data_IF_734002946582
#
_entry.id   IF_734002946582
#
_cell.length_a   1.000
_cell.length_b   1.000
_cell.length_c   1.000
_cell.angle_alpha   90.00
_cell.angle_beta   90.00
_cell.angle_gamma   90.00
#
_symmetry.space_group_name_H-M   'P 1'
#
loop_
_entity.id
_entity.type
_entity.pdbx_description
1 polymer ?
#
# COMPACT_ATOMS: atom_id res chain seq x y z
N UNK A 1 -21.03 -13.14 -37.02
CA UNK A 1 -20.77 -14.13 -35.55
C UNK A 1 -19.62 -13.60 -34.49
N UNK A 2 -18.73 -13.23 -34.64
CA UNK A 2 -17.57 -13.41 -34.13
C UNK A 2 -18.45 -11.81 -33.03
N UNK A 3 -18.66 -11.09 -34.02
CA UNK A 3 -19.28 -9.31 -32.43
C UNK A 3 -20.21 -10.08 -32.10
N UNK A 4 -21.34 -10.79 -32.12
CA UNK A 4 -22.21 -11.44 -31.13
C UNK A 4 -21.37 -12.17 -30.10
N UNK A 5 -20.42 -12.82 -30.36
CA UNK A 5 -19.57 -13.65 -29.14
C UNK A 5 -19.31 -12.38 -28.03
N UNK A 6 -18.07 -11.14 -29.34
CA UNK A 6 -17.53 -10.18 -27.90
C UNK A 6 -18.36 -9.16 -27.41
N UNK A 7 -20.02 -9.17 -27.82
CA UNK A 7 -20.56 -8.27 -27.10
C UNK A 7 -21.63 -9.41 -25.71
N UNK A 8 -21.22 -10.65 -25.85
CA UNK A 8 -22.06 -11.21 -24.71
C UNK A 8 -20.58 -11.27 -24.21
N UNK A 9 -20.03 -12.12 -24.17
CA UNK A 9 -18.46 -11.62 -23.40
C UNK A 9 -18.79 -9.95 -22.61
N UNK A 10 -18.16 -8.91 -23.21
CA UNK A 10 -18.55 -8.22 -22.83
C UNK A 10 -19.51 -7.94 -21.50
N UNK A 11 -20.33 -8.06 -22.19
CA UNK A 11 -21.69 -8.26 -21.31
C UNK A 11 -21.42 -9.06 -19.59
N UNK A 12 -21.25 -9.78 -20.13
CA UNK A 12 -21.03 -11.23 -19.44
C UNK A 12 -19.73 -10.85 -18.08
N UNK A 13 -18.27 -10.36 -18.38
CA UNK A 13 -17.70 -9.52 -17.62
C UNK A 13 -18.44 -8.22 -17.13
N UNK A 14 -19.15 -7.59 -17.38
CA UNK A 14 -19.88 -6.39 -16.64
C UNK A 14 -20.53 -7.38 -15.40
N UNK A 15 -21.14 -8.00 -15.82
CA UNK A 15 -22.19 -8.98 -14.64
C UNK A 15 -21.30 -9.41 -13.45
N UNK A 16 -20.58 -10.06 -13.94
CA UNK A 16 -19.34 -10.82 -12.96
C UNK A 16 -18.48 -9.64 -12.14
N UNK A 17 -18.39 -8.69 -12.80
CA UNK A 17 -17.92 -7.29 -12.01
C UNK A 17 -18.75 -6.88 -10.60
N UNK A 18 -19.97 -6.40 -10.96
CA UNK A 18 -20.90 -6.16 -10.18
C UNK A 18 -21.35 -7.54 -9.24
N UNK A 19 -20.87 -8.70 -9.25
CA UNK A 19 -21.12 -9.63 -8.07
C UNK A 19 -20.05 -10.06 -7.69
N UNK A 20 -19.11 -9.44 -8.05
CA UNK A 20 -17.22 -9.28 -7.21
C UNK A 20 -17.46 -7.95 -6.31
N UNK A 21 -18.08 -6.88 -6.46
CA UNK A 21 -18.57 -5.86 -6.00
C UNK A 21 -19.53 -5.78 -4.97
N UNK A 22 -20.30 -7.24 -5.52
CA UNK A 22 -21.50 -7.33 -4.35
C UNK A 22 -21.00 -8.49 -3.58
N UNK A 23 -19.53 -9.04 -3.29
CA UNK A 23 -19.09 -10.12 -2.93
C UNK A 23 -19.82 -11.42 -2.87
N UNK A 24 -20.49 -11.56 -3.80
CA UNK A 24 -20.92 -13.13 -4.65
C UNK A 24 -20.05 -13.76 -5.24
N UNK A 25 -18.45 -13.63 -5.58
CA UNK A 25 -17.92 -14.49 -6.00
C UNK A 25 -16.60 -13.66 -5.13
N UNK A 26 -15.91 -14.66 -4.58
CA UNK A 26 -14.65 -14.69 -3.48
C UNK A 26 -13.47 -14.15 -4.66
N UNK A 27 -12.44 -13.56 -3.47
CA UNK A 27 -11.39 -12.67 -4.02
C UNK A 27 -10.40 -13.82 -4.77
N UNK A 28 -10.66 -14.94 -4.53
CA UNK A 28 -9.87 -16.37 -5.12
C UNK A 28 -10.26 -16.39 -6.23
N UNK A 29 -11.63 -16.37 -7.01
CA UNK A 29 -12.08 -16.70 -7.51
C UNK A 29 -11.81 -15.57 -8.69
N UNK A 30 -12.03 -14.66 -8.16
CA UNK A 30 -11.72 -13.72 -9.19
C UNK A 30 -10.14 -13.46 -9.78
N UNK A 31 -9.46 -13.43 -8.64
CA UNK A 31 -7.89 -13.65 -9.23
C UNK A 31 -7.84 -14.90 -10.48
N UNK A 32 -8.55 -15.59 -10.24
CA UNK A 32 -7.99 -17.12 -11.13
C UNK A 32 -8.52 -16.55 -12.44
N UNK A 33 -9.77 -15.97 -12.53
CA UNK A 33 -10.36 -15.28 -13.38
C UNK A 33 -8.88 -14.07 -14.19
N UNK A 34 -8.83 -13.35 -13.25
CA UNK A 34 -7.70 -12.12 -13.99
C UNK A 34 -6.30 -12.66 -14.67
N UNK A 35 -5.84 -14.15 -13.45
CA UNK A 35 -4.71 -14.38 -14.14
C UNK A 35 -4.48 -15.36 -15.39
N UNK A 36 -6.31 -16.26 -15.85
CA UNK A 36 -6.25 -16.41 -16.63
C UNK A 36 -6.40 -15.35 -18.06
N UNK A 37 -7.28 -14.54 -18.12
CA UNK A 37 -7.09 -13.26 -18.73
C UNK A 37 -5.62 -12.58 -18.75
N UNK A 38 -4.48 -12.39 -18.02
CA UNK A 38 -3.66 -11.86 -18.37
C UNK A 38 -2.26 -12.83 -19.03
N UNK A 39 -3.23 -14.43 -18.62
CA UNK A 39 -1.78 -15.59 -19.32
C UNK A 39 -2.39 -15.09 -21.14
N UNK A 40 -3.37 -15.32 -21.17
CA UNK A 40 -4.01 -14.98 -22.55
C UNK A 40 -3.38 -13.67 -23.51
N UNK A 41 -3.56 -12.34 -22.42
CA UNK A 41 -2.89 -11.23 -22.97
C UNK A 41 -1.54 -11.19 -23.55
N UNK A 42 -0.27 -11.85 -22.27
CA UNK A 42 1.02 -12.16 -22.74
C UNK A 42 1.58 -13.34 -23.31
N UNK A 43 0.40 -14.04 -24.35
CA UNK A 43 0.60 -14.74 -25.17
C UNK A 43 0.26 -14.09 -26.83
N UNK A 44 -0.67 -12.53 -26.42
CA UNK A 44 -1.12 -12.04 -27.43
C UNK A 44 -0.18 -10.69 -28.04
N UNK A 45 0.39 -10.21 -26.74
CA UNK A 45 1.61 -9.32 -26.74
C UNK A 45 2.10 -9.45 -25.88
N UNK A 46 3.73 -10.56 -25.98
CA UNK A 46 4.42 -11.22 -24.88
C UNK A 46 5.22 -9.62 -24.84
N UNK A 47 5.81 -8.88 -25.22
CA UNK A 47 6.32 -7.64 -24.28
C UNK A 47 5.55 -6.48 -23.82
N UNK A 48 4.42 -6.48 -23.29
CA UNK A 48 3.86 -5.41 -22.66
C UNK A 48 3.92 -5.90 -21.05
N UNK A 49 5.12 -5.50 -20.31
CA UNK A 49 5.62 -5.54 -19.67
C UNK A 49 4.54 -5.49 -18.25
N UNK A 50 3.22 -4.56 -17.95
CA UNK A 50 2.20 -4.02 -17.69
C UNK A 50 1.60 -5.49 -16.77
N UNK A 51 1.55 -6.76 -18.34
CA UNK A 51 0.57 -7.99 -18.21
C UNK A 51 1.27 -8.69 -17.59
N UNK A 52 2.68 -8.55 -17.35
CA UNK A 52 3.53 -9.88 -16.62
C UNK A 52 3.82 -8.98 -14.95
N UNK A 53 3.63 -7.96 -14.78
CA UNK A 53 3.72 -7.12 -13.43
C UNK A 53 2.17 -7.64 -13.28
N UNK A 54 1.01 -7.21 -13.46
CA UNK A 54 -0.41 -7.33 -13.02
C UNK A 54 -0.27 -9.43 -12.89
N UNK A 55 0.07 -9.78 -13.75
CA UNK A 55 0.27 -11.09 -13.69
C UNK A 55 0.87 -11.67 -11.92
N UNK A 56 1.79 -10.97 -12.05
CA UNK A 56 2.77 -11.54 -10.67
C UNK A 56 1.68 -10.96 -9.48
N UNK A 57 1.30 -9.73 -9.52
CA UNK A 57 0.61 -9.25 -8.25
C UNK A 57 -0.87 -10.54 -8.46
N UNK A 58 -1.76 -10.57 -8.95
CA UNK A 58 -2.44 -11.78 -8.94
C UNK A 58 -2.05 -13.10 -8.30
N UNK A 59 -1.21 -13.53 -8.92
CA UNK A 59 -0.50 -14.92 -8.73
C UNK A 59 0.13 -14.61 -7.00
N UNK A 60 0.42 -13.67 -6.61
CA UNK A 60 0.91 -13.29 -5.25
C UNK A 60 0.10 -13.11 -4.57
N UNK A 61 -1.49 -12.29 -4.76
CA UNK A 61 -2.65 -12.34 -4.02
C UNK A 61 -2.88 -13.64 -3.62
N UNK A 62 -3.05 -14.61 -4.82
CA UNK A 62 -3.68 -15.74 -4.72
C UNK A 62 -2.64 -16.76 -3.96
N UNK A 63 -1.77 -16.42 -3.30
CA UNK A 63 -0.24 -16.91 -2.72
C UNK A 63 0.05 -17.92 -3.47
N UNK A 64 0.25 -17.94 -4.75
CA UNK A 64 0.82 -18.47 -5.72
C UNK A 64 2.59 -17.87 -5.80
N UNK A 65 3.64 -17.49 -4.50
CA UNK A 65 4.24 -16.49 -4.48
C UNK A 65 5.24 -17.49 -4.97
N UNK A 66 5.85 -18.59 -5.23
CA UNK A 66 6.58 -18.60 -6.35
C UNK A 66 6.48 -17.98 -7.78
N UNK A 67 5.39 -18.38 -8.05
CA UNK A 67 5.00 -17.95 -9.49
C UNK A 67 4.80 -16.59 -9.96
N UNK A 68 4.23 -15.88 -8.69
CA UNK A 68 4.40 -14.42 -8.35
C UNK A 68 6.30 -14.14 -8.81
N UNK A 69 7.34 -14.41 -8.30
CA UNK A 69 8.47 -14.27 -7.99
C UNK A 69 8.94 -14.52 -9.17
N UNK A 70 8.56 -15.66 -10.00
CA UNK A 70 9.20 -15.84 -10.88
C UNK A 70 8.39 -14.46 -12.33
N UNK A 71 7.21 -14.29 -12.26
CA UNK A 71 6.90 -12.85 -13.01
C UNK A 71 7.35 -11.30 -12.47
N UNK A 72 7.75 -11.74 -11.25
CA UNK A 72 8.45 -10.37 -11.37
C UNK A 72 9.88 -10.25 -11.16
N UNK A 73 10.60 -11.37 -11.59
CA UNK A 73 11.51 -11.37 -11.85
C UNK A 73 12.00 -10.90 -13.68
N UNK A 74 10.87 -11.62 -14.35
CA UNK A 74 10.54 -11.23 -15.46
C UNK A 74 10.42 -9.88 -16.01
N UNK A 75 9.32 -9.22 -15.58
CA UNK A 75 9.30 -7.77 -15.05
C UNK A 75 10.50 -6.96 -15.12
N UNK A 76 11.25 -7.54 -14.41
CA UNK A 76 12.78 -6.65 -14.12
C UNK A 76 13.47 -7.14 -15.30
N UNK A 77 13.19 -8.26 -15.83
CA UNK A 77 14.34 -8.76 -17.19
C UNK A 77 13.86 -7.56 -18.34
N UNK A 78 12.59 -7.47 -18.59
CA UNK A 78 12.02 -6.59 -19.40
C UNK A 78 11.83 -5.03 -19.24
N UNK A 79 12.10 -4.88 -18.00
CA UNK A 79 12.04 -3.03 -17.81
C UNK A 79 13.57 -3.06 -16.53
N UNK A 80 14.54 -3.01 -16.99
CA UNK A 80 15.33 -3.35 -15.77
C UNK A 80 15.18 -1.80 -14.52
N UNK A 81 15.76 -2.17 -13.24
CA UNK A 81 16.08 -1.10 -12.50
C UNK A 81 16.80 -0.31 -13.07
N UNK A 82 16.61 1.45 -12.88
CA UNK A 82 17.59 2.45 -13.05
C UNK A 82 18.16 2.81 -11.52
N UNK A 83 19.34 3.18 -12.33
CA UNK A 83 20.53 3.51 -11.32
C UNK A 83 19.45 4.70 -10.60
N UNK A 84 19.93 5.18 -9.33
CA UNK A 84 19.86 6.23 -8.51
C UNK A 84 20.74 7.42 -9.24
N UNK A 85 20.11 8.68 -8.73
CA UNK A 85 21.73 9.48 -9.02
C UNK A 85 21.83 10.07 -7.42
N UNK A 86 22.69 10.91 -6.83
CA UNK A 86 23.08 11.20 -5.81
C UNK A 86 21.97 12.28 -5.39
N UNK A 87 21.47 12.81 -6.49
CA UNK A 87 20.01 13.57 -6.68
C UNK A 87 19.22 13.36 -6.02
N UNK A 88 18.66 12.06 -6.67
CA UNK A 88 17.44 11.24 -6.47
C UNK A 88 17.64 10.96 -5.07
N UNK A 89 18.87 9.95 -4.24
CA UNK A 89 19.44 9.58 -2.97
C UNK A 89 18.95 10.53 -2.27
N UNK A 90 19.34 11.94 -2.63
CA UNK A 90 19.36 12.92 -0.95
C UNK A 90 17.69 13.48 -1.16
N UNK A 91 17.12 13.07 -2.48
CA UNK A 91 15.92 13.46 -2.34
C UNK A 91 14.91 12.82 -1.84
N UNK A 92 15.24 11.51 -1.59
CA UNK A 92 14.49 10.47 -1.17
C UNK A 92 14.68 10.73 0.57
N UNK A 93 16.00 10.76 0.97
CA UNK A 93 16.41 11.34 1.86
C UNK A 93 15.77 12.34 2.88
N UNK A 94 15.90 13.94 2.03
CA UNK A 94 14.93 15.23 1.91
C UNK A 94 13.48 14.89 2.38
N UNK A 95 12.59 14.17 1.58
CA UNK A 95 11.29 13.82 1.73
C UNK A 95 10.68 12.74 2.26
N UNK A 96 11.21 12.07 2.57
CA UNK A 96 11.28 11.32 4.16
C UNK A 96 10.56 11.40 4.82
N UNK A 97 9.25 10.38 5.21
CA UNK A 97 8.10 11.47 6.01
C UNK A 97 8.55 10.80 7.34
N UNK A 98 8.04 11.85 8.32
CA UNK A 98 8.48 11.12 9.66
C UNK A 98 6.99 10.83 10.16
N UNK A 99 7.16 9.40 10.94
CA UNK A 99 6.02 9.10 11.45
C UNK A 99 5.46 9.55 12.66
N UNK A 100 4.00 9.20 13.02
CA UNK A 100 3.67 9.41 14.42
C UNK A 100 2.81 7.92 14.86
N UNK A 101 3.35 7.36 15.81
CA UNK A 101 2.43 6.23 16.38
C UNK A 101 2.05 6.06 17.82
N UNK A 102 1.11 5.38 17.60
CA UNK A 102 0.37 4.98 19.28
C UNK A 102 1.41 4.69 20.39
N UNK A 103 1.58 5.56 21.31
CA UNK A 103 2.74 4.98 22.59
C UNK A 103 2.34 3.75 22.87
N UNK A 104 1.38 2.57 22.47
CA UNK A 104 0.85 1.37 23.26
C UNK A 104 1.28 0.43 21.64
N UNK A 105 1.78 0.76 20.29
CA UNK A 105 1.38 0.28 19.12
C UNK A 105 2.53 -0.85 19.80
N UNK A 106 1.73 -2.53 19.04
CA UNK A 106 2.20 -3.45 19.44
C UNK A 106 3.21 -4.50 18.28
N UNK A 107 3.13 -3.70 16.82
CA UNK A 107 3.57 -3.90 15.89
C UNK A 107 4.90 -3.00 15.33
N UNK A 108 6.06 -3.52 15.60
CA UNK A 108 7.05 -2.40 15.72
C UNK A 108 6.90 -2.73 13.51
N UNK A 109 7.81 -0.97 12.98
CA UNK A 109 8.31 -1.17 12.06
C UNK A 109 9.43 -1.99 11.38
N UNK A 110 9.38 -2.92 10.94
CA UNK A 110 10.50 -3.99 9.89
C UNK A 110 11.12 -3.13 9.19
N UNK A 111 10.64 -2.64 7.83
CA UNK A 111 11.49 -2.30 7.12
C UNK A 111 10.89 -1.24 6.41
N UNK A 112 11.85 -0.61 5.43
CA UNK A 112 10.91 0.74 4.80
C UNK A 112 11.69 0.69 3.24
N UNK A 113 11.34 0.45 2.66
CA UNK A 113 11.89 0.82 1.06
C UNK A 113 11.35 2.12 0.55
N UNK A 114 11.84 2.62 -0.25
CA UNK A 114 11.81 3.99 -1.00
C UNK A 114 12.15 3.91 -2.32
N UNK A 115 10.88 3.84 -3.00
CA UNK A 115 10.95 3.54 -4.27
C UNK A 115 10.65 5.16 -5.20
N UNK A 116 12.07 5.50 -5.94
CA UNK A 116 11.71 7.02 -6.74
C UNK A 116 11.09 6.55 -8.34
N UNK A 117 9.77 7.19 -8.69
CA UNK A 117 9.64 6.73 -10.24
C UNK A 117 10.32 7.32 -11.07
N UNK A 118 10.42 6.72 -12.15
CA UNK A 118 11.61 6.85 -12.82
C UNK A 118 11.39 8.80 -14.40
N UNK A 119 10.10 8.55 -14.14
CA UNK A 119 9.80 9.93 -15.13
C UNK A 119 9.00 11.12 -13.82
N UNK A 120 8.68 10.59 -13.33
CA UNK A 120 7.15 11.72 -12.15
C UNK A 120 8.16 12.21 -10.97
N UNK A 121 8.01 13.10 -10.86
CA UNK A 121 8.87 13.95 -9.45
C UNK A 121 7.81 13.52 -8.00
N UNK A 122 7.22 11.94 -7.68
CA UNK A 122 7.09 11.29 -7.00
C UNK A 122 7.79 10.10 -6.52
N UNK A 123 7.72 10.42 -4.76
CA UNK A 123 8.57 9.00 -4.27
C UNK A 123 7.41 8.37 -3.93
N UNK A 124 7.71 6.65 -4.02
CA UNK A 124 6.69 6.28 -2.69
C UNK A 124 7.82 5.87 -1.31
N UNK A 125 7.28 5.00 -0.57
CA UNK A 125 7.68 5.02 0.79
C UNK A 125 6.84 3.81 1.24
N UNK A 126 7.34 2.74 1.17
CA UNK A 126 6.45 1.49 1.88
C UNK A 126 7.28 1.21 3.48
N UNK A 127 6.17 0.78 3.72
CA UNK A 127 6.48 0.33 5.45
C UNK A 127 5.93 -0.62 5.79
N UNK A 128 6.68 -1.78 6.42
CA UNK A 128 6.55 -3.02 6.87
C UNK A 128 6.05 -3.35 8.19
N UNK A 129 5.04 -3.18 8.63
CA UNK A 129 5.16 -3.74 9.85
C UNK A 129 4.91 -4.73 10.69
N UNK A 130 5.06 -5.03 11.87
CA UNK A 130 5.09 -7.04 11.85
C UNK A 130 3.78 -7.66 11.57
N UNK A 131 2.83 -6.91 11.89
CA UNK A 131 1.45 -7.76 11.42
C UNK A 131 0.49 -6.73 11.61
N UNK A 132 -0.82 -7.08 11.27
CA UNK A 132 -1.73 -6.67 11.03
C UNK A 132 -2.68 -7.49 12.61
N UNK A 133 -3.41 -6.44 13.42
CA UNK A 133 -4.10 -6.87 14.62
C UNK A 133 -5.38 -7.63 13.91
N UNK A 134 -6.08 -7.53 12.57
CA UNK A 134 -6.83 -7.75 12.67
C UNK A 134 -7.08 -9.30 11.34
N UNK A 135 -6.03 -9.56 10.96
CA UNK A 135 -4.88 -10.99 10.42
C UNK A 135 -3.88 -11.81 10.61
N UNK A 136 -4.93 -12.14 11.81
CA UNK A 136 -3.58 -13.21 12.55
C UNK A 136 -3.38 -14.44 11.58
N UNK A 137 -4.40 -14.53 10.36
CA UNK A 137 -4.92 -15.58 9.72
C UNK A 137 -4.37 -15.79 8.28
N UNK A 138 -3.99 -14.44 7.69
CA UNK A 138 -3.75 -14.34 6.12
C UNK A 138 -2.50 -14.83 6.05
N UNK A 139 -1.34 -15.20 6.60
CA UNK A 139 -0.02 -15.90 6.31
C UNK A 139 0.80 -14.97 5.83
N UNK A 140 0.38 -13.50 5.89
CA UNK A 140 1.07 -12.34 5.46
C UNK A 140 1.92 -11.96 6.97
N UNK A 141 3.83 -12.07 7.05
CA UNK A 141 4.05 -12.11 8.08
C UNK A 141 4.45 -10.88 8.46
N UNK A 142 3.78 -9.44 7.76
CA UNK A 142 3.73 -8.14 8.12
C UNK A 142 2.57 -7.44 7.52
N UNK A 143 2.43 -6.12 8.21
CA UNK A 143 1.40 -5.41 6.94
C UNK A 143 2.05 -4.22 6.64
N UNK A 144 2.11 -3.95 5.18
CA UNK A 144 2.45 -3.34 4.14
C UNK A 144 1.66 -2.14 3.74
N UNK A 145 2.44 -0.94 4.18
CA UNK A 145 1.75 0.67 4.08
C UNK A 145 2.03 1.54 2.78
N UNK A 146 1.45 2.19 2.72
CA UNK A 146 2.30 3.09 1.21
C UNK A 146 1.76 4.96 1.96
N UNK A 147 2.94 5.38 1.36
CA UNK A 147 3.03 6.81 1.54
C UNK A 147 3.72 7.46 0.20
N UNK A 148 3.12 8.40 -0.58
CA UNK A 148 3.28 9.06 -1.68
C UNK A 148 3.45 10.30 -1.40
N UNK A 149 5.18 10.77 -1.73
CA UNK A 149 5.35 12.38 -1.93
C UNK A 149 5.52 13.11 -3.51
N UNK A 150 4.50 13.83 -3.32
CA UNK A 150 5.08 14.72 -5.29
C UNK A 150 5.67 16.20 -4.69
N UNK A 151 6.48 16.17 -5.45
CA UNK A 151 7.52 17.33 -5.04
C UNK A 151 7.47 18.14 -6.55
N UNK A 152 8.00 19.98 -6.64
CA UNK A 152 8.72 20.09 -7.37
C UNK A 152 10.16 20.21 -7.81
N UNK A 153 10.70 19.72 -8.84
CA UNK A 153 11.66 19.07 -8.97
C UNK A 153 13.08 20.39 -8.71
N UNK A 154 12.65 21.60 -9.44
CA UNK A 154 13.44 22.91 -9.48
C UNK A 154 13.54 23.80 -8.10
N UNK A 155 12.50 23.58 -7.49
CA UNK A 155 12.49 24.43 -6.15
C UNK A 155 12.37 23.20 -4.78
N UNK A 156 12.54 22.09 -5.28
CA UNK A 156 12.43 20.73 -4.39
C UNK A 156 11.45 21.07 -3.02
N UNK A 157 10.35 21.35 -3.17
CA UNK A 157 9.01 21.38 -2.40
C UNK A 157 8.19 20.83 -2.61
N UNK A 158 7.63 20.11 -1.51
CA UNK A 158 6.42 19.23 -1.90
C UNK A 158 5.22 20.12 -2.01
N UNK A 159 4.55 18.96 -2.80
CA UNK A 159 3.57 19.57 -3.53
C UNK A 159 2.40 18.63 -3.67
N UNK A 160 2.20 17.51 -2.67
CA UNK A 160 1.43 16.47 -2.79
C UNK A 160 1.83 15.32 -1.72
N UNK A 161 0.90 15.58 -0.87
CA UNK A 161 1.14 14.23 0.40
C UNK A 161 -0.11 13.37 0.00
N UNK A 162 0.04 11.90 0.16
CA UNK A 162 -0.75 10.74 -0.24
C UNK A 162 -0.25 9.74 0.76
N UNK A 163 -1.43 8.73 0.87
CA UNK A 163 -1.28 7.86 2.08
C UNK A 163 -2.57 6.41 1.95
N UNK A 164 -1.77 5.48 1.94
CA UNK A 164 -2.43 4.28 1.90
C UNK A 164 -3.92 4.34 3.28
N UNK A 165 -4.69 4.18 3.39
CA UNK A 165 -5.64 4.00 4.15
C UNK A 165 -6.68 3.26 4.35
N UNK A 166 -6.87 1.64 4.51
CA UNK A 166 -7.78 0.87 4.58
C UNK A 166 -8.10 0.77 2.34
N UNK A 167 -7.34 0.35 2.35
CA UNK A 167 -7.58 0.05 0.72
C UNK A 167 -7.96 1.35 0.01
N UNK A 168 -8.32 2.75 0.39
CA UNK A 168 -8.34 4.15 -0.49
C UNK A 168 -6.87 5.20 -0.34
N UNK A 169 -7.08 5.89 -0.83
CA UNK A 169 -5.58 6.88 -1.17
C UNK A 169 -6.41 8.08 -0.78
N UNK A 170 -5.98 8.27 0.50
CA UNK A 170 -5.88 9.71 1.27
C UNK A 170 -4.96 11.02 0.33
N UNK A 171 -5.87 11.91 0.93
CA UNK A 171 -4.72 13.29 -0.06
C UNK A 171 -4.50 14.62 0.75
N UNK A 172 -4.10 15.47 1.36
CA UNK A 172 -4.15 16.33 2.16
C UNK A 172 -3.29 17.72 1.53
N UNK A 173 -4.17 18.97 1.75
CA UNK A 173 -3.63 20.03 1.00
C UNK A 173 -2.57 20.52 2.71
N UNK A 174 -3.49 19.97 3.86
CA UNK A 174 -2.95 20.76 5.05
C UNK A 174 -1.62 19.52 5.42
N UNK A 175 -1.69 18.41 4.77
CA UNK A 175 -0.23 17.68 5.23
C UNK A 175 0.98 18.64 4.53
N UNK A 176 0.97 19.13 3.05
CA UNK A 176 1.74 19.91 2.60
C UNK A 176 2.35 20.92 3.04
N UNK A 177 1.24 21.61 3.82
CA UNK A 177 1.54 22.73 5.18
C UNK A 177 2.08 22.40 5.70
N UNK A 178 2.41 21.24 6.76
CA UNK A 178 2.38 20.37 7.66
C UNK A 178 4.21 20.20 6.93
N UNK A 179 3.97 19.36 5.65
CA UNK A 179 5.44 19.19 5.34
C UNK A 179 6.43 20.17 5.25
N UNK A 180 6.15 21.37 4.95
CA UNK A 180 6.48 22.87 4.35
C UNK A 180 7.17 23.59 5.71
N UNK A 181 6.73 23.03 6.87
CA UNK A 181 6.64 23.68 7.98
C UNK A 181 7.49 22.57 9.01
N UNK A 182 8.05 21.20 8.57
CA UNK A 182 8.47 20.37 9.00
C UNK A 182 9.73 19.93 7.51
N UNK A 183 10.41 21.33 7.39
CA UNK A 183 11.37 20.82 6.77
C UNK A 183 11.48 19.89 5.26
N UNK A 184 10.20 19.91 4.38
CA UNK A 184 9.66 19.30 3.25
C UNK A 184 9.18 17.74 3.58
N UNK A 185 9.68 17.38 5.05
CA UNK A 185 8.99 16.29 5.34
C UNK A 185 7.73 15.95 5.88
N UNK A 186 6.46 15.94 5.28
CA UNK A 186 5.46 15.30 5.61
C UNK A 186 5.37 14.30 6.92
N UNK A 187 4.40 14.46 7.98
CA UNK A 187 4.48 13.92 8.64
C UNK A 187 2.78 13.00 8.99
N UNK A 188 3.39 11.52 9.39
CA UNK A 188 2.11 10.55 9.31
C UNK A 188 1.65 10.03 9.96
N UNK A 189 0.26 10.14 10.52
CA UNK A 189 -0.18 9.24 11.99
C UNK A 189 -0.61 8.11 11.38
N UNK A 190 -0.16 6.81 12.23
CA UNK A 190 0.02 5.53 11.84
C UNK A 190 -1.31 5.06 12.93
N UNK A 191 -2.34 4.23 12.67
CA UNK A 191 -3.31 3.49 13.32
C UNK A 191 -2.87 2.75 14.02
N UNK A 192 -3.00 2.70 15.44
CA UNK A 192 -2.66 1.54 16.57
C UNK A 192 -3.14 0.03 15.43
N UNK A 193 -1.98 -1.00 15.52
CA UNK A 193 -1.80 -2.36 15.64
C UNK A 193 -2.57 -2.18 13.99
N UNK A 194 -3.33 -1.65 12.61
CA UNK A 194 -4.17 -1.55 11.64
C UNK A 194 -3.08 -1.26 10.73
N UNK A 195 -2.72 -0.08 11.35
CA UNK A 195 -1.44 0.83 10.26
C UNK A 195 -2.09 1.28 9.57
N UNK A 196 -3.30 2.05 9.19
CA UNK A 196 -4.04 3.22 8.03
C UNK A 196 -3.04 4.40 8.58
N UNK A 197 -2.73 4.58 7.53
CA UNK A 197 -2.48 6.21 7.15
C UNK A 197 -2.99 7.25 7.30
N UNK A 198 -2.98 8.10 8.22
CA UNK A 198 -3.84 9.34 8.34
C UNK A 198 -2.78 11.01 8.19
N UNK A 199 -3.35 11.59 7.48
CA UNK A 199 -3.10 12.77 7.58
C UNK A 199 -2.96 14.08 7.72
N UNK A 200 -2.20 15.06 8.06
CA UNK A 200 -3.07 16.44 8.75
C UNK A 200 -4.21 16.65 8.36
N UNK A 201 -5.06 16.71 9.11
CA UNK A 201 -6.64 17.34 8.96
C UNK A 201 -7.82 15.89 9.13
N UNK A 202 -6.81 14.94 9.29
CA UNK A 202 -7.68 13.74 8.93
C UNK A 202 -9.37 13.14 9.87
N UNK A 203 -9.19 14.35 10.59
CA UNK A 203 -10.95 14.80 11.67
C UNK A 203 -11.69 14.70 10.90
N UNK A 204 -11.40 15.97 9.65
CA UNK A 204 -12.48 16.42 9.11
C UNK A 204 -12.53 15.76 7.47
N UNK A 205 -11.55 14.54 7.29
CA UNK A 205 -11.53 13.93 6.36
C UNK A 205 -12.83 13.30 5.95
N UNK A 206 -13.19 12.65 4.60
CA UNK A 206 -14.30 11.63 4.15
C UNK A 206 -13.24 10.63 3.76
N UNK A 207 -12.94 9.53 3.60
CA UNK A 207 -12.68 8.30 2.71
C UNK A 207 -13.73 8.41 1.49
N UNK A 208 -12.61 8.29 0.12
CA UNK A 208 -13.23 8.43 -1.10
C UNK A 208 -14.43 7.61 -1.77
N UNK A 209 -14.19 6.36 -1.48
CA UNK A 209 -15.30 5.52 -2.02
C UNK A 209 -16.84 5.69 -1.25
N UNK A 210 -17.15 5.79 -0.02
CA UNK A 210 -17.75 5.64 0.62
C UNK A 210 -18.73 7.02 1.13
N UNK A 211 -17.76 7.90 1.31
CA UNK A 211 -18.00 9.25 2.20
C UNK A 211 -18.03 9.27 3.38
N UNK A 212 -17.47 8.14 4.11
CA UNK A 212 -17.83 8.06 5.37
C UNK A 212 -16.68 9.30 6.05
N UNK A 213 -16.76 9.71 7.50
CA UNK A 213 -15.42 10.83 7.66
C UNK A 213 -14.90 10.18 7.74
N UNK A 214 -13.51 9.86 8.09
CA UNK A 214 -12.26 9.22 9.10
C UNK A 214 -12.36 8.72 10.41
N UNK A 215 -12.75 10.32 11.07
CA UNK A 215 -13.53 10.43 12.87
C UNK A 215 -14.57 9.30 13.22
N UNK A 216 -15.44 8.80 12.18
CA UNK A 216 -16.31 8.08 12.22
C UNK A 216 -15.73 6.87 12.21
N UNK A 217 -15.25 6.53 11.32
CA UNK A 217 -14.49 5.12 11.26
C UNK A 217 -13.25 5.18 11.95
N UNK A 218 -12.63 5.53 12.66
CA UNK A 218 -11.55 5.66 13.18
C UNK A 218 -12.53 4.90 14.92
N UNK A 219 -13.73 5.83 15.37
CA UNK A 219 -14.18 5.53 16.31
C UNK A 219 -15.08 3.51 15.86
N UNK A 220 -15.24 3.46 14.99
CA UNK A 220 -15.57 2.12 14.67
C UNK A 220 -14.65 1.49 14.83
N UNK A 221 -13.35 1.55 14.04
CA UNK A 221 -12.61 0.87 14.25
C UNK A 221 -11.80 0.35 15.63
N UNK A 222 -11.54 1.72 16.60
CA UNK A 222 -11.46 1.69 17.58
C UNK A 222 -12.23 0.88 19.07
N UNK A 223 -13.53 0.82 18.65
CA UNK A 223 -14.71 -0.12 19.51
C UNK A 223 -14.22 -1.84 19.33
N UNK A 224 -14.14 -2.04 17.77
CA UNK A 224 -13.73 -3.02 17.14
C UNK A 224 -12.48 -4.18 17.60
N UNK A 225 -11.15 -2.74 17.80
CA UNK A 225 -9.94 -3.29 18.30
C UNK A 225 -9.79 -3.64 19.97
N UNK A 226 -10.53 -2.88 20.22
CA UNK A 226 -10.76 -2.64 21.71
C UNK A 226 -11.86 -4.03 22.51
N UNK A 227 -12.62 -4.75 21.03
CA UNK A 227 -13.14 -5.75 21.44
C UNK A 227 -12.29 -6.86 20.97
N UNK A 228 -11.23 -6.99 20.76
CA UNK A 228 -10.01 -7.70 20.15
C UNK A 228 -10.50 -8.07 18.52
N UNK A 229 -10.51 -6.93 18.02
CA UNK A 229 -10.81 -7.27 16.27
C UNK A 229 -11.31 -8.27 15.67
N UNK A 230 -10.88 -8.61 14.65
CA UNK A 230 -11.23 -9.76 13.67
C UNK A 230 -10.50 -10.98 14.30
N UNK A 231 -11.34 -12.23 14.68
CA UNK A 231 -11.00 -13.49 15.36
C UNK A 231 -10.15 -13.63 16.85
N UNK A 232 -11.05 -12.57 17.76
CA UNK A 232 -10.37 -12.88 18.77
C UNK A 232 -10.19 -13.71 19.51
N UNK A 233 -10.06 -14.99 19.58
CA UNK A 233 -9.94 -16.24 19.59
C UNK A 233 -8.72 -16.92 19.34
N UNK A 234 -8.38 -16.34 18.14
CA UNK A 234 -7.28 -16.90 17.05
C UNK A 234 -5.76 -17.51 18.01
N UNK A 235 -5.36 -18.47 17.71
CA UNK A 235 -4.38 -18.85 18.76
C UNK A 235 -3.02 -17.78 18.60
N UNK A 236 -2.89 -17.03 17.83
CA UNK A 236 -1.85 -16.48 17.72
C UNK A 236 -1.91 -14.75 18.75
N UNK A 237 -3.30 -14.97 18.30
CA UNK A 237 -3.94 -13.49 19.37
C UNK A 237 -3.17 -13.81 21.05
N UNK A 238 -2.78 -15.11 21.07
CA UNK A 238 -2.31 -15.19 22.92
C UNK A 238 -1.20 -14.70 23.20
N UNK A 239 -0.24 -14.15 21.97
CA UNK A 239 0.68 -13.22 22.46
C UNK A 239 0.66 -11.79 22.03
N UNK A 240 -0.46 -11.11 21.51
CA UNK A 240 -0.85 -10.19 21.17
C UNK A 240 -1.27 -9.21 22.22
N UNK A 241 -1.55 -8.31 22.32
CA UNK A 241 -2.68 -7.77 23.27
C UNK A 241 -4.43 -7.83 23.40
N UNK A 242 -4.72 -8.23 24.22
CA UNK A 242 -6.57 -8.68 23.74
C UNK A 242 -7.01 -7.80 22.88
N UNK A 243 -6.53 -6.25 23.04
CA UNK A 243 -7.08 -5.47 22.48
C UNK A 243 -6.85 -4.31 22.91
N UNK A 244 -7.30 -2.76 22.33
CA UNK A 244 -6.38 -1.70 22.62
C UNK A 244 -7.00 -1.18 24.05
N UNK A 245 -6.04 -1.22 24.96
CA UNK A 245 -6.39 -0.92 26.40
C UNK A 245 -6.73 0.96 26.35
N UNK A 246 -7.38 1.45 27.00
CA UNK A 246 -7.54 2.76 27.07
C UNK A 246 -9.17 3.79 26.41
N UNK A 247 -9.19 4.58 26.60
CA UNK A 247 -9.96 5.73 25.50
C UNK A 247 -9.45 5.44 24.21
N UNK A 248 -10.44 6.07 23.42
CA UNK A 248 -10.72 7.04 22.39
C UNK A 248 -9.47 8.10 21.86
N UNK A 249 -9.11 9.02 23.35
CA UNK A 249 -8.26 9.95 23.01
C UNK A 249 -7.05 9.71 22.94
N UNK A 250 -6.77 8.29 23.65
CA UNK A 250 -5.69 7.57 23.81
C UNK A 250 -5.23 6.32 22.73
N UNK A 251 -6.25 6.18 22.18
CA UNK A 251 -6.27 5.56 20.95
C UNK A 251 -5.88 6.45 19.30
N UNK A 252 -6.34 7.84 19.80
CA UNK A 252 -5.84 9.02 18.77
C UNK A 252 -4.40 9.37 19.46
N UNK A 253 -3.82 9.14 19.98
CA UNK A 253 -2.44 9.96 20.41
C UNK A 253 -1.64 9.32 19.73
N UNK A 254 -1.02 9.70 18.88
CA UNK A 254 -0.01 9.72 17.50
C UNK A 254 1.55 10.78 18.29
N UNK A 255 2.00 10.10 19.59
CA UNK A 255 2.49 10.82 20.13
C UNK A 255 4.09 10.67 20.06
N UNK A 256 4.15 9.35 19.67
CA UNK A 256 5.70 8.50 19.48
C UNK A 256 5.97 8.67 18.40
N UNK A 257 6.94 9.23 17.95
CA UNK A 257 7.79 9.97 16.72
C UNK A 257 8.66 8.54 16.52
N UNK A 258 8.40 7.84 15.21
CA UNK A 258 9.07 6.58 14.46
C UNK A 258 9.77 7.02 13.08
N UNK A 259 11.46 7.43 12.77
CA UNK A 259 12.28 8.03 12.11
C UNK A 259 12.27 6.88 10.97
N UNK A 260 11.72 6.84 9.85
CA UNK A 260 11.69 5.81 8.36
C UNK A 260 13.19 6.24 7.44
N UNK A 261 13.48 7.00 8.18
CA UNK A 261 15.13 7.65 7.82
C UNK A 261 16.64 6.89 8.31
N UNK A 262 16.20 6.62 9.51
CA UNK A 262 16.88 5.15 10.19
C UNK A 262 17.33 4.28 9.84
N UNK A 263 15.83 3.73 9.35
CA UNK A 263 16.02 2.39 8.31
C UNK A 263 16.69 2.38 7.20
N UNK A 264 16.54 3.64 6.11
CA UNK A 264 17.27 4.02 5.03
C UNK A 264 18.44 3.86 5.13
N UNK A 265 19.16 4.71 6.30
CA UNK A 265 20.51 4.62 6.68
C UNK A 265 21.57 3.37 7.17
N UNK A 266 20.57 2.74 8.32
CA UNK A 266 21.20 1.32 8.27
C UNK A 266 20.70 0.21 6.59
N UNK A 267 20.03 0.35 6.71
CA UNK A 267 19.53 -0.56 5.38
C UNK A 267 19.33 0.17 3.99
N UNK A 268 20.15 0.73 3.09
CA UNK A 268 19.49 1.85 2.07
C UNK A 268 18.96 0.81 0.93
N UNK A 269 17.44 0.45 1.19
CA UNK A 269 16.62 0.02 0.33
C UNK A 269 15.90 1.16 -0.35
N UNK A 270 16.95 1.98 -1.42
CA UNK A 270 16.60 3.03 -2.43
C UNK A 270 16.07 2.56 -3.73
N UNK A 271 15.19 2.65 -4.36
CA UNK A 271 15.32 2.36 -5.79
C UNK A 271 14.48 3.46 -6.91
N UNK A 272 14.92 3.30 -8.07
CA UNK A 272 14.44 3.56 -9.30
C UNK A 272 13.48 3.10 -9.99
N UNK A 273 12.64 2.58 -10.47
CA UNK A 273 11.46 2.16 -11.29
C UNK A 273 10.02 1.97 -11.20
N UNK A 274 9.15 1.92 -12.24
CA UNK A 274 7.84 1.56 -12.30
C UNK A 274 7.22 0.02 -12.02
N UNK A 275 7.98 -0.27 -11.41
CA UNK A 275 7.67 -2.02 -10.96
C UNK A 275 7.90 -2.36 -9.13
N UNK A 276 7.15 -1.53 -8.32
CA UNK A 276 7.59 -1.42 -7.00
C UNK A 276 7.22 -2.63 -6.41
N UNK A 277 6.03 -3.51 -6.66
CA UNK A 277 6.23 -4.94 -6.22
C UNK A 277 7.20 -5.81 -6.46
N UNK A 278 7.49 -5.41 -7.86
CA UNK A 278 8.72 -6.75 -8.42
C UNK A 278 10.38 -6.40 -7.75
N UNK A 279 10.70 -5.21 -7.32
CA UNK A 279 11.92 -4.69 -6.68
C UNK A 279 11.64 -5.08 -5.11
N UNK A 280 10.76 -5.03 -4.90
CA UNK A 280 9.94 -4.98 -3.13
C UNK A 280 10.50 -6.86 -2.98
N UNK A 281 9.73 -7.22 -3.89
CA UNK A 281 9.75 -9.04 -4.02
C UNK A 281 11.13 -9.74 -4.15
N UNK A 282 12.28 -9.06 -5.28
CA UNK A 282 12.80 -9.64 -5.69
C UNK A 282 14.49 -9.47 -4.91
N UNK A 283 14.86 -8.25 -4.80
CA UNK A 283 16.13 -7.50 -4.13
C UNK A 283 15.76 -6.80 -3.22
N UNK A 284 14.40 -6.33 -1.94
CA UNK A 284 14.78 -5.91 -0.71
C UNK A 284 14.08 -6.93 0.34
N UNK A 285 12.89 -7.33 0.40
CA UNK A 285 12.29 -8.44 1.07
C UNK A 285 13.13 -10.19 1.21
N UNK A 286 12.82 -10.33 2.45
CA UNK A 286 13.31 -11.74 2.62
C UNK A 286 12.17 -12.56 3.37
N UNK A 287 10.58 -12.17 3.20
CA UNK A 287 9.50 -12.43 3.60
C UNK A 287 8.31 -12.38 2.45
N UNK A 288 7.58 -12.42 2.84
CA UNK A 288 6.35 -12.09 1.77
C UNK A 288 6.01 -11.17 2.01
N UNK A 289 4.36 -10.26 1.59
CA UNK A 289 4.30 -9.12 1.55
C UNK A 289 2.69 -8.96 0.62
N UNK A 290 1.71 -8.66 1.05
CA UNK A 290 0.68 -7.84 0.03
C UNK A 290 1.03 -7.35 -0.75
N UNK A 291 0.94 -7.41 -2.31
CA UNK A 291 1.22 -6.65 -2.82
C UNK A 291 0.26 -5.80 -2.88
N UNK A 292 0.79 -4.23 -3.13
CA UNK A 292 -0.54 -3.00 -3.70
C UNK A 292 -0.59 -2.40 -4.87
N UNK A 293 -1.18 -1.67 -4.91
CA UNK A 293 -0.82 -0.74 -6.36
C UNK A 293 0.04 -0.10 -7.10
N UNK A 294 1.36 0.02 -6.34
CA UNK A 294 2.60 0.82 -6.75
C UNK A 294 2.55 2.12 -6.64
N UNK A 295 1.78 2.68 -7.14
CA UNK A 295 1.43 4.24 -7.57
C UNK A 295 0.05 4.57 -7.40
N UNK A 296 0.09 5.74 -7.03
CA UNK A 296 -1.47 6.26 -6.84
C UNK A 296 -2.53 6.29 -8.02
N UNK A 297 -1.74 7.10 -9.25
CA UNK A 297 -2.90 6.73 -10.49
C UNK A 297 -3.69 6.01 -10.70
N UNK A 298 -2.96 4.75 -10.48
CA UNK A 298 -3.77 3.30 -10.44
C UNK A 298 -5.11 3.34 -9.87
N UNK A 299 -4.52 3.45 -8.37
CA UNK A 299 -5.76 4.29 -7.55
C UNK A 299 -7.24 5.08 -8.14
N UNK A 300 -6.45 6.04 -8.81
CA UNK A 300 -7.61 6.91 -9.13
C UNK A 300 -8.10 7.04 -10.56
N UNK A 301 -7.73 6.23 -10.89
CA UNK A 301 -8.19 5.44 -12.87
C UNK A 301 -9.21 4.13 -12.03
N UNK A 302 -9.30 3.74 -11.43
CA UNK A 302 -10.39 2.82 -10.62
C UNK A 302 -11.38 3.61 -10.15
N UNK A 303 -11.51 4.27 -9.59
CA UNK A 303 -12.90 5.06 -9.10
C UNK A 303 -13.35 6.15 -10.39
N UNK A 304 -12.88 6.31 -11.57
CA UNK A 304 -13.25 7.14 -12.54
C UNK A 304 -13.67 6.88 -13.32
#
# INVERSE_FOLDING_TARGET
MIATFLYEWKKRNGEITELVKGERISGADFYQLAISQLEFLIKADPNNVSYVSQLAEFLHLDGHVRQAGEQYRKVLEMDPLLPLTETEERLIQKFCPILLVNPKECFPLKDVVAVHHPTKPIIGYHLFWEDDYDFPDDYEPCDHEEIWIEYDQKTEVVTNVMCWFHSRVLKSEDAVKEAHSNQQRAIIRIEWGKHGSLLCGWENMKEPLTGVTLLHWLKETYEHVKNGGRVPSHPLKRFWPKGFEGTFEEYTDFSVEVDPLEWLNKKPLMYKTRWVNAVIFTECLRYNFHPKMEWPDRFFQSIA
#
